data_IF_785879830948
#
_entry.id   IF_785879830948
#
_cell.length_a   1.000
_cell.length_b   1.000
_cell.length_c   1.000
_cell.angle_alpha   90.00
_cell.angle_beta   90.00
_cell.angle_gamma   90.00
#
_symmetry.space_group_name_H-M   'P 1'
#
loop_
_entity.id
_entity.type
_entity.pdbx_description
1 polymer ?
#
# COMPACT_ATOMS: atom_id res chain seq x y z
N UNK A 1 5.15 -0.06 -8.46
CA UNK A 1 3.58 1.40 -9.20
C UNK A 1 4.22 1.50 -10.69
N UNK A 2 5.06 1.68 -11.69
CA UNK A 2 4.72 1.52 -13.29
C UNK A 2 4.24 0.56 -14.00
N UNK A 3 4.70 -0.84 -14.08
CA UNK A 3 3.92 -1.57 -13.66
C UNK A 3 2.57 -1.66 -13.70
N UNK A 4 1.84 -1.68 -12.40
CA UNK A 4 0.15 -1.52 -11.96
C UNK A 4 -0.39 -0.59 -12.58
N UNK A 5 0.65 0.74 -12.55
CA UNK A 5 -0.49 2.11 -13.03
C UNK A 5 -0.64 1.97 -15.09
N UNK A 6 0.21 0.81 -15.61
CA UNK A 6 0.21 -0.07 -16.55
C UNK A 6 -0.75 -0.79 -16.84
N UNK A 7 -1.11 -1.22 -15.95
CA UNK A 7 -2.13 -2.55 -15.92
C UNK A 7 -3.53 -2.17 -15.98
N UNK A 8 -3.91 -1.23 -15.25
CA UNK A 8 -4.48 -0.44 -14.68
C UNK A 8 -5.37 0.41 -15.85
N UNK A 9 -4.34 1.17 -16.19
CA UNK A 9 -4.51 1.94 -17.63
C UNK A 9 -5.03 1.05 -18.51
N UNK A 10 -4.31 0.05 -18.87
CA UNK A 10 -4.52 -1.26 -19.83
C UNK A 10 -6.07 -1.76 -19.88
N UNK A 11 -6.22 -2.32 -18.71
CA UNK A 11 -7.20 -3.55 -18.26
C UNK A 11 -8.38 -2.61 -17.64
N UNK A 12 -8.54 -1.68 -17.27
CA UNK A 12 -9.25 -0.85 -15.79
C UNK A 12 -10.29 0.36 -16.74
N UNK A 13 -9.16 1.05 -17.20
CA UNK A 13 -9.70 2.03 -17.62
C UNK A 13 -10.84 2.16 -18.24
N UNK A 14 -10.86 1.16 -19.85
CA UNK A 14 -12.22 1.32 -20.16
C UNK A 14 -13.38 1.07 -20.15
N UNK A 15 -13.29 0.21 -17.90
CA UNK A 15 -14.51 -0.15 -17.91
C UNK A 15 -14.89 1.00 -16.48
N UNK A 16 -14.16 1.68 -16.06
CA UNK A 16 -14.14 2.66 -15.26
C UNK A 16 -14.67 3.78 -15.81
N UNK A 17 -16.02 4.47 -15.02
CA UNK A 17 -16.49 5.79 -15.43
C UNK A 17 -15.76 6.91 -15.51
N UNK A 18 -15.40 7.66 -16.99
CA UNK A 18 -14.53 9.08 -16.96
C UNK A 18 -15.14 10.26 -15.79
N UNK A 19 -16.28 10.27 -15.14
CA UNK A 19 -16.35 10.88 -14.03
C UNK A 19 -15.39 10.23 -12.75
N UNK A 20 -15.70 9.09 -12.66
CA UNK A 20 -14.81 8.25 -11.28
C UNK A 20 -13.46 8.66 -11.50
N UNK A 21 -12.82 8.59 -12.54
CA UNK A 21 -11.58 8.60 -12.90
C UNK A 21 -11.21 9.82 -12.42
N UNK A 22 -12.13 11.14 -12.80
CA UNK A 22 -11.82 12.36 -12.37
C UNK A 22 -11.87 12.79 -10.97
N UNK A 23 -12.91 12.49 -10.26
CA UNK A 23 -13.02 12.72 -9.24
C UNK A 23 -12.10 12.08 -8.43
N UNK A 24 -11.77 10.90 -8.52
CA UNK A 24 -10.38 9.86 -7.32
C UNK A 24 -9.17 10.38 -7.62
N UNK A 25 -8.70 11.11 -8.85
CA UNK A 25 -7.60 11.98 -9.34
C UNK A 25 -7.70 13.41 -8.90
N UNK A 26 -8.76 14.00 -8.53
CA UNK A 26 -8.77 15.39 -7.66
C UNK A 26 -8.78 15.20 -6.01
N UNK A 27 -9.21 14.18 -5.73
CA UNK A 27 -8.95 13.87 -4.27
C UNK A 27 -7.71 13.74 -3.98
N UNK A 28 -6.93 12.06 -4.88
CA UNK A 28 -5.48 12.34 -4.76
C UNK A 28 -4.22 13.36 -4.81
N UNK A 29 -4.97 13.97 -5.77
CA UNK A 29 -3.68 15.23 -6.21
C UNK A 29 -4.60 16.33 -4.81
N UNK A 30 -5.43 16.71 -4.74
CA UNK A 30 -5.55 17.39 -3.00
C UNK A 30 -4.36 16.90 -2.13
N UNK A 31 -4.87 15.64 -1.75
CA UNK A 31 -4.45 15.14 -1.11
C UNK A 31 -2.65 14.80 -1.03
N UNK A 32 -1.87 15.03 -1.80
CA UNK A 32 -0.52 15.05 -2.30
C UNK A 32 -0.46 16.60 -1.95
N UNK A 33 -1.31 17.32 -2.35
CA UNK A 33 -0.60 18.78 -2.12
C UNK A 33 -0.59 19.19 -0.71
N UNK A 34 -1.67 19.10 0.20
CA UNK A 34 -2.15 18.64 1.43
C UNK A 34 -0.68 18.42 2.16
N UNK A 35 -0.20 17.00 1.46
CA UNK A 35 0.83 15.90 2.06
C UNK A 35 2.50 17.06 1.70
N UNK A 36 1.98 17.68 0.93
CA UNK A 36 3.04 18.61 0.68
C UNK A 36 3.43 19.65 0.94
N UNK A 37 2.84 20.52 1.28
CA UNK A 37 2.43 21.51 2.23
C UNK A 37 3.03 21.59 3.61
N UNK A 38 2.23 19.98 4.17
CA UNK A 38 2.56 19.77 5.44
C UNK A 38 4.34 19.51 5.63
N UNK A 39 5.06 18.96 4.08
CA UNK A 39 6.49 18.90 4.69
C UNK A 39 7.07 20.40 4.85
N UNK A 40 6.70 21.26 4.32
CA UNK A 40 7.55 22.07 4.36
C UNK A 40 6.74 23.35 5.54
N UNK A 41 5.59 23.44 5.91
CA UNK A 41 4.73 23.92 6.82
C UNK A 41 4.00 22.81 7.68
N UNK A 42 4.30 22.27 8.93
CA UNK A 42 3.78 21.20 10.08
C UNK A 42 2.35 21.87 9.81
N UNK A 43 0.93 20.95 9.63
CA UNK A 43 -0.62 22.13 9.72
C UNK A 43 -0.98 20.88 10.56
N UNK A 44 -1.45 21.11 11.81
CA UNK A 44 -2.29 20.49 12.65
C UNK A 44 -3.77 19.58 12.77
N UNK A 45 -4.25 20.06 11.18
CA UNK A 45 -5.03 19.13 10.68
C UNK A 45 -5.22 18.28 9.83
N UNK A 46 -3.78 17.80 8.93
CA UNK A 46 -3.56 17.13 8.06
C UNK A 46 -3.93 15.68 8.10
N UNK A 47 -4.24 14.95 9.12
CA UNK A 47 -5.29 13.57 9.65
C UNK A 47 -6.43 13.76 9.39
N UNK A 48 -6.90 14.75 9.92
CA UNK A 48 -8.37 15.12 9.44
C UNK A 48 -8.80 14.96 8.43
N UNK A 49 -7.75 15.69 7.27
CA UNK A 49 -7.72 15.93 6.03
C UNK A 49 -7.65 14.49 5.18
N UNK A 50 -6.35 13.90 5.33
CA UNK A 50 -6.34 12.66 5.00
C UNK A 50 -7.29 11.74 5.10
N UNK A 51 -8.06 11.60 6.24
CA UNK A 51 -9.07 10.44 6.69
C UNK A 51 -10.76 10.64 5.87
N UNK A 52 -10.80 12.55 5.60
CA UNK A 52 -11.97 12.84 5.24
C UNK A 52 -11.82 12.84 3.71
N UNK A 53 -10.58 12.64 3.16
CA UNK A 53 -10.01 12.19 1.60
C UNK A 53 -10.36 10.75 1.40
N UNK A 54 -10.03 9.82 2.30
CA UNK A 54 -10.15 8.57 1.87
C UNK A 54 -11.56 8.18 2.09
N UNK A 55 -12.55 8.70 3.51
CA UNK A 55 -13.50 8.69 3.20
C UNK A 55 -14.57 9.32 2.10
N UNK A 56 -14.33 9.99 1.33
CA UNK A 56 -14.74 10.51 0.28
C UNK A 56 -14.29 9.61 -0.90
N UNK A 57 -13.16 9.33 -1.10
CA UNK A 57 -12.66 8.21 -2.28
C UNK A 57 -13.60 6.82 -2.33
N UNK A 58 -13.70 6.46 -0.66
CA UNK A 58 -14.50 4.96 -0.80
C UNK A 58 -16.22 5.35 -0.89
N UNK A 59 -16.75 6.36 -0.50
CA UNK A 59 -17.84 7.05 -0.62
C UNK A 59 -18.12 7.34 -2.27
N UNK A 60 -17.09 7.67 -3.02
CA UNK A 60 -17.08 8.07 -4.43
C UNK A 60 -17.21 6.53 -4.81
N UNK A 61 -16.41 5.59 -4.65
CA UNK A 61 -16.81 4.47 -5.45
C UNK A 61 -18.39 3.52 -4.72
N UNK A 62 -18.80 4.24 -3.46
CA UNK A 62 -19.92 3.56 -3.33
C UNK A 62 -21.10 4.08 -4.34
N UNK A 63 -21.04 5.49 -4.64
CA UNK A 63 -21.56 6.43 -5.77
C UNK A 63 -21.74 5.80 -6.98
N UNK A 64 -20.70 5.65 -7.84
CA UNK A 64 -20.54 4.99 -9.05
C UNK A 64 -21.15 3.55 -9.07
N UNK A 65 -21.68 3.00 -7.77
CA UNK A 65 -21.96 1.48 -7.62
C UNK A 65 -22.30 1.13 -6.57
N UNK A 66 -23.45 0.84 -6.30
CA UNK A 66 -24.17 0.54 -4.92
C UNK A 66 -23.91 -0.66 -4.75
N UNK A 67 -23.47 -1.40 -3.66
CA UNK A 67 -23.61 -2.79 -3.42
C UNK A 67 -23.44 -2.93 -1.95
N UNK A 68 -24.28 -3.48 -1.76
CA UNK A 68 -24.71 -4.11 -0.33
C UNK A 68 -23.05 -4.03 0.72
N UNK A 69 -22.36 -5.40 0.11
CA UNK A 69 -21.41 -6.13 0.18
C UNK A 69 -20.30 -4.39 0.17
N UNK A 70 -20.15 -3.89 -0.50
CA UNK A 70 -19.39 -2.61 -0.56
C UNK A 70 -19.73 -1.69 0.42
N UNK A 71 -20.96 -1.15 1.02
CA UNK A 71 -21.65 0.06 1.66
C UNK A 71 -21.52 -1.03 3.26
N UNK A 72 -21.69 -2.30 3.54
CA UNK A 72 -20.73 -3.14 4.28
C UNK A 72 -19.20 -2.59 5.22
N UNK A 73 -18.33 -3.01 3.78
CA UNK A 73 -16.85 -2.85 3.73
C UNK A 73 -16.60 -0.93 4.00
N UNK A 74 -17.50 0.00 3.61
CA UNK A 74 -16.78 0.89 3.76
C UNK A 74 -17.62 1.79 5.52
N UNK A 75 -18.81 0.97 5.98
CA UNK A 75 -19.32 1.23 7.19
C UNK A 75 -18.15 0.66 7.93
N UNK A 76 -17.55 -0.95 7.97
CA UNK A 76 -16.72 -1.43 8.53
C UNK A 76 -15.04 -0.39 9.09
N UNK A 77 -14.90 -0.18 7.41
CA UNK A 77 -13.94 0.88 7.51
C UNK A 77 -14.14 2.54 8.23
N UNK A 78 -15.22 3.01 8.77
CA UNK A 78 -15.52 4.11 9.54
C UNK A 78 -15.59 3.57 10.91
N UNK A 79 -16.24 2.18 11.14
CA UNK A 79 -16.24 1.80 12.36
C UNK A 79 -14.33 1.71 13.25
N UNK A 80 -13.88 0.56 12.15
CA UNK A 80 -12.51 0.93 12.70
C UNK A 80 -11.53 1.84 12.53
N UNK A 81 -11.84 3.13 11.69
CA UNK A 81 -11.42 4.10 12.28
C UNK A 81 -11.62 4.83 13.51
N UNK A 82 -12.92 5.16 13.52
CA UNK A 82 -13.52 5.67 14.88
C UNK A 82 -12.90 4.59 16.26
N UNK A 83 -12.83 3.05 16.32
CA UNK A 83 -12.40 2.64 17.09
C UNK A 83 -11.02 1.96 17.35
N UNK A 84 -10.41 2.01 16.48
CA UNK A 84 -8.67 2.25 16.41
C UNK A 84 -8.15 2.32 14.66
N UNK A 85 -7.68 3.81 14.72
CA UNK A 85 -7.31 3.77 13.51
C UNK A 85 -6.06 3.19 12.80
N UNK A 86 -4.97 2.70 14.22
CA UNK A 86 -3.75 1.95 13.69
C UNK A 86 -3.89 0.90 13.64
N UNK A 87 -5.48 -0.47 14.07
CA UNK A 87 -5.62 -1.33 13.70
C UNK A 87 -5.78 -1.25 12.37
N UNK A 88 -6.98 -0.55 11.68
CA UNK A 88 -7.38 -0.18 10.60
C UNK A 88 -6.24 0.19 9.55
N UNK A 89 -5.41 0.98 9.72
CA UNK A 89 -4.10 1.50 9.14
C UNK A 89 -2.86 0.22 9.13
N UNK A 90 -2.65 -0.81 9.82
CA UNK A 90 -2.52 -1.64 9.62
C UNK A 90 -3.27 -3.13 8.89
N UNK A 91 -4.40 -3.08 8.99
CA UNK A 91 -4.91 -4.20 8.31
C UNK A 91 -4.84 -4.07 6.52
N UNK A 92 -5.36 -2.45 6.65
CA UNK A 92 -5.19 -1.56 5.20
C UNK A 92 -3.45 -1.98 4.31
N UNK A 93 -2.46 -1.70 4.76
CA UNK A 93 -1.48 -2.11 4.62
C UNK A 93 -1.11 -3.57 4.25
N UNK A 94 -1.69 -4.57 5.48
CA UNK A 94 -2.02 -6.17 4.86
C UNK A 94 -2.85 -6.22 3.00
N UNK A 95 -3.80 -5.68 3.07
CA UNK A 95 -4.69 -5.89 2.47
C UNK A 95 -4.40 -5.43 1.03
N UNK A 96 -3.35 -4.18 1.54
CA UNK A 96 -2.40 -3.47 -0.43
C UNK A 96 -1.64 -4.28 -0.68
N UNK A 97 -0.85 -5.23 0.53
CA UNK A 97 0.02 -6.23 -0.23
C UNK A 97 -0.53 -7.31 -0.96
N UNK A 98 -1.78 -7.47 -0.53
CA UNK A 98 -2.67 -8.78 -1.33
C UNK A 98 -3.09 -8.08 -2.72
N UNK A 99 -3.10 -7.00 -2.78
CA UNK A 99 -3.37 -6.31 -4.63
C UNK A 99 -2.52 -7.91 -5.59
N UNK A 100 -1.22 -8.32 -5.53
CA UNK A 100 -0.66 -8.93 -6.46
C UNK A 100 -1.86 -10.43 -6.27
N UNK A 101 -2.73 -10.94 -5.31
CA UNK A 101 -3.35 -12.02 -5.18
C UNK A 101 -4.82 -11.51 -6.17
N UNK A 102 -5.14 -10.77 -5.60
CA UNK A 102 -6.25 -9.97 -6.51
C UNK A 102 -6.06 -10.18 -7.85
N UNK A 103 -4.94 -9.71 -8.80
CA UNK A 103 -4.54 -9.85 -9.94
C UNK A 103 -4.34 -11.29 -10.34
N UNK A 104 -3.39 -12.08 -9.82
CA UNK A 104 -3.37 -13.68 -9.94
C UNK A 104 -4.75 -13.93 -9.94
N UNK A 105 -6.19 -13.87 -9.10
CA UNK A 105 -7.22 -14.38 -9.16
C UNK A 105 -7.53 -13.89 -10.39
N UNK A 106 -7.87 -12.67 -10.84
CA UNK A 106 -8.33 -12.14 -12.05
C UNK A 106 -8.00 -12.72 -13.23
N UNK A 107 -6.98 -13.54 -13.51
CA UNK A 107 -5.89 -14.23 -14.73
C UNK A 107 -6.44 -15.68 -14.10
N UNK A 108 -6.87 -16.38 -13.12
CA UNK A 108 -7.65 -17.42 -13.26
C UNK A 108 -6.29 -18.53 -12.24
N UNK A 109 -4.92 -17.74 -12.49
CA UNK A 109 -3.79 -18.37 -11.83
C UNK A 109 -3.39 -18.30 -10.50
N UNK A 110 -4.59 -17.90 -9.07
CA UNK A 110 -4.06 -18.18 -7.73
C UNK A 110 -4.00 -19.22 -7.13
N UNK A 111 -4.60 -19.98 -7.66
CA UNK A 111 -4.81 -21.37 -7.27
C UNK A 111 -3.82 -22.13 -6.32
N UNK A 112 -2.86 -21.70 -5.97
CA UNK A 112 -1.99 -22.03 -4.79
C UNK A 112 -1.20 -20.74 -4.40
N UNK A 113 -1.63 -19.44 -4.95
CA UNK A 113 -0.85 -18.06 -4.57
C UNK A 113 -1.52 -18.03 -3.03
N UNK A 114 -2.46 -18.37 -2.45
CA UNK A 114 -2.62 -18.36 -0.69
C UNK A 114 -2.10 -18.56 -0.20
N UNK A 115 -1.08 -19.95 -0.50
CA UNK A 115 0.29 -20.08 0.49
C UNK A 115 1.20 -18.93 0.61
N UNK A 116 1.57 -18.15 -0.24
CA UNK A 116 2.62 -17.22 -0.47
C UNK A 116 2.08 -15.97 0.03
N UNK A 117 0.46 -15.76 0.01
CA UNK A 117 0.16 -14.50 0.66
C UNK A 117 -0.78 -14.54 1.86
N UNK A 118 -1.52 -15.65 2.51
CA UNK A 118 -2.16 -16.29 3.54
C UNK A 118 -1.20 -16.88 4.50
N UNK A 119 -0.44 -18.33 4.25
CA UNK A 119 -0.14 -18.81 4.97
C UNK A 119 1.18 -18.57 5.19
N UNK A 120 2.57 -17.97 4.46
CA UNK A 120 3.55 -17.71 4.75
C UNK A 120 3.79 -16.58 5.74
N UNK A 121 2.48 -15.36 5.66
CA UNK A 121 2.73 -14.03 6.30
C UNK A 121 2.67 -14.64 7.88
N UNK A 122 1.50 -15.48 7.88
CA UNK A 122 1.47 -15.86 9.35
C UNK A 122 2.43 -17.37 10.07
N UNK A 123 3.02 -18.02 9.08
CA UNK A 123 4.44 -18.22 9.37
C UNK A 123 5.20 -17.36 9.77
N UNK A 124 5.82 -16.68 9.41
CA UNK A 124 6.41 -15.28 9.32
C UNK A 124 6.06 -14.79 10.89
N UNK A 125 4.79 -14.77 10.57
CA UNK A 125 4.53 -14.19 11.94
C UNK A 125 4.81 -14.83 13.16
N UNK A 126 4.37 -15.90 13.43
CA UNK A 126 4.73 -17.39 14.56
C UNK A 126 5.75 -17.02 14.37
N UNK A 127 7.18 -17.49 13.13
CA UNK A 127 8.13 -17.66 13.24
C UNK A 127 9.20 -16.18 14.16
N UNK A 128 8.53 -14.79 13.70
CA UNK A 128 9.38 -13.74 14.72
C UNK A 128 8.68 -14.04 15.70
N UNK A 129 7.72 -14.31 15.99
CA UNK A 129 7.04 -14.31 17.51
C UNK A 129 7.82 -14.96 18.63
N UNK A 130 8.19 -16.55 17.95
CA UNK A 130 8.74 -17.53 19.01
C UNK A 130 9.71 -17.16 18.35
N UNK A 131 10.71 -16.95 17.68
CA UNK A 131 12.04 -17.01 17.80
C UNK A 131 12.60 -16.25 17.37
N UNK A 132 12.00 -15.26 16.83
CA UNK A 132 13.12 -13.74 16.71
C UNK A 132 14.04 -13.42 17.84
N UNK A 133 15.08 -13.24 17.14
CA UNK A 133 16.55 -13.10 17.41
C UNK A 133 16.49 -12.44 18.91
N UNK A 134 17.47 -12.81 19.54
CA UNK A 134 17.75 -12.56 20.65
C UNK A 134 17.79 -10.85 21.22
N UNK A 135 16.95 -10.21 21.56
CA UNK A 135 17.09 -8.66 21.59
C UNK A 135 18.65 -8.21 22.26
N UNK A 136 19.31 -9.38 22.37
CA UNK A 136 20.91 -8.80 22.93
C UNK A 136 22.25 -8.76 21.75
N UNK A 137 21.13 -9.46 20.44
CA UNK A 137 22.27 -9.85 19.54
C UNK A 137 21.97 -8.30 18.54
N UNK A 138 21.22 -7.26 18.53
CA UNK A 138 21.36 -5.78 18.31
C UNK A 138 20.98 -4.71 19.41
N UNK A 139 22.24 -3.59 19.64
CA UNK A 139 21.39 -2.48 20.64
C UNK A 139 20.46 -2.00 20.53
N UNK A 140 19.53 -2.41 21.39
CA UNK A 140 18.79 -1.22 21.63
C UNK A 140 18.44 -0.21 21.13
N UNK A 141 19.63 0.84 20.51
CA UNK A 141 19.99 1.93 20.13
C UNK A 141 19.29 1.54 18.68
N UNK A 142 20.57 0.87 18.04
CA UNK A 142 20.49 0.20 16.69
C UNK A 142 19.39 -0.56 16.44
N UNK A 143 18.30 -1.22 16.81
CA UNK A 143 17.32 -1.91 16.66
C UNK A 143 16.00 -0.44 16.75
N UNK A 144 16.29 0.77 17.85
CA UNK A 144 15.50 1.63 17.68
C UNK A 144 15.74 2.83 16.72
N UNK A 145 17.06 2.77 16.06
CA UNK A 145 17.43 3.61 15.29
C UNK A 145 16.56 3.36 13.54
N UNK A 146 16.68 1.98 13.67
CA UNK A 146 15.85 1.30 12.31
C UNK A 146 14.69 1.34 12.62
N UNK A 147 13.85 0.48 13.62
CA UNK A 147 13.16 0.35 13.87
C UNK A 147 11.79 1.81 14.05
N UNK A 148 12.57 2.44 14.91
CA UNK A 148 11.65 3.72 15.33
C UNK A 148 11.18 4.45 13.91
N UNK A 149 11.48 4.24 12.93
CA UNK A 149 10.96 4.59 12.33
C UNK A 149 9.95 4.10 11.34
N UNK A 150 9.64 2.57 11.64
CA UNK A 150 8.13 1.61 11.49
C UNK A 150 7.33 1.62 12.44
N UNK A 151 7.85 1.44 13.63
CA UNK A 151 7.51 1.34 15.07
C UNK A 151 7.15 2.28 15.99
N UNK A 152 6.88 3.04 16.44
CA UNK A 152 6.98 4.13 17.93
C UNK A 152 7.52 3.97 18.90
N UNK A 153 8.70 3.82 19.11
CA UNK A 153 9.61 4.24 20.57
C UNK A 153 9.35 3.53 21.18
N UNK A 154 8.60 3.56 22.56
CA UNK A 154 7.57 2.82 23.02
C UNK A 154 7.02 1.90 23.10
N UNK A 155 6.72 1.28 21.94
CA UNK A 155 5.83 0.52 21.11
C UNK A 155 6.44 -1.25 20.82
N UNK A 156 7.81 -1.15 21.01
CA UNK A 156 8.92 -2.25 20.40
C UNK A 156 8.74 -3.45 21.51
N UNK A 157 7.22 -4.25 20.58
CA UNK A 157 7.25 -5.28 22.03
C UNK A 157 7.46 -6.56 21.16
N UNK A 158 7.41 -7.92 21.12
CA UNK A 158 7.25 -9.32 20.60
C UNK A 158 6.08 -9.11 19.75
N UNK A 159 4.92 -8.85 20.02
CA UNK A 159 4.18 -8.85 19.08
C UNK A 159 4.09 -7.67 17.70
N UNK A 160 4.50 -6.78 17.89
CA UNK A 160 4.91 -5.47 16.88
C UNK A 160 6.15 -6.03 16.23
N UNK A 161 7.17 -6.16 16.76
CA UNK A 161 8.18 -6.92 15.76
C UNK A 161 7.52 -8.18 15.13
N UNK A 162 6.62 -8.84 15.46
CA UNK A 162 6.31 -10.03 14.61
C UNK A 162 4.72 -9.58 13.69
N UNK A 163 4.52 -8.56 14.05
CA UNK A 163 3.77 -8.02 12.74
C UNK A 163 4.35 -7.06 12.08
N UNK A 164 5.53 -6.58 12.23
CA UNK A 164 5.99 -5.84 11.50
C UNK A 164 6.67 -6.54 9.95
N UNK A 165 7.83 -8.02 10.78
CA UNK A 165 8.36 -9.03 9.73
C UNK A 165 7.24 -9.65 9.23
N UNK A 166 6.10 -9.72 9.09
CA UNK A 166 4.86 -10.32 8.56
C UNK A 166 4.85 -9.31 7.22
N UNK A 167 4.72 -7.81 7.92
CA UNK A 167 4.15 -7.08 6.58
C UNK A 167 5.62 -6.80 5.75
N UNK A 168 6.66 -6.83 6.70
CA UNK A 168 8.22 -6.63 5.34
C UNK A 168 8.11 -7.97 4.28
N UNK A 169 7.46 -9.05 4.80
CA UNK A 169 7.56 -10.09 3.76
C UNK A 169 6.63 -10.35 2.68
N UNK A 170 5.45 -9.92 3.56
CA UNK A 170 4.25 -9.51 2.20
C UNK A 170 4.81 -8.24 1.32
N UNK A 171 5.32 -7.24 1.73
CA UNK A 171 5.93 -6.17 0.96
C UNK A 171 6.90 -6.52 -0.28
N UNK A 172 7.62 -7.88 0.42
CA UNK A 172 8.50 -8.52 -0.16
C UNK A 172 8.14 -9.25 -1.63
N UNK A 173 7.74 -9.80 -0.83
CA UNK A 173 6.46 -10.76 -2.38
C UNK A 173 5.37 -9.47 -3.19
N UNK A 174 4.99 -8.94 -3.01
CA UNK A 174 4.27 -8.16 -3.41
C UNK A 174 4.97 -7.06 -4.54
N UNK A 175 6.16 -6.77 -4.27
CA UNK A 175 7.37 -6.18 -5.35
C UNK A 175 7.92 -7.25 -5.96
N UNK A 176 8.21 -8.33 -5.46
CA UNK A 176 9.03 -9.58 -6.30
C UNK A 176 7.52 -9.34 -7.54
N UNK A 177 6.24 -9.77 -6.92
CA UNK A 177 5.20 -9.78 -7.90
C UNK A 177 5.07 -8.97 -8.96
N UNK A 178 4.98 -7.86 -8.55
CA UNK A 178 5.15 -6.13 -9.42
C UNK A 178 6.19 -5.82 -10.27
N UNK A 179 7.58 -6.68 -10.02
CA UNK A 179 8.81 -6.46 -10.44
C UNK A 179 8.85 -7.59 -11.60
N UNK A 180 8.41 -8.99 -11.48
CA UNK A 180 9.16 -10.05 -11.96
C UNK A 180 7.59 -10.75 -12.92
N UNK A 181 6.56 -10.96 -12.01
CA UNK A 181 5.41 -11.45 -12.51
C UNK A 181 4.70 -10.33 -13.47
N UNK A 182 4.04 -9.93 -12.94
CA UNK A 182 3.36 -8.81 -13.51
C UNK A 182 3.18 -8.53 -14.87
N UNK A 183 4.83 -7.65 -15.13
CA UNK A 183 5.42 -7.81 -16.76
C UNK A 183 5.20 -8.66 -17.36
N UNK A 184 5.40 -10.42 -16.90
CA UNK A 184 4.57 -11.02 -18.13
C UNK A 184 3.42 -11.17 -17.96
N UNK A 185 2.89 -11.18 -16.98
CA UNK A 185 0.71 -11.07 -17.14
C UNK A 185 0.48 -10.34 -17.97
N UNK A 186 1.47 -8.92 -17.86
CA UNK A 186 1.33 -7.37 -18.92
C UNK A 186 1.41 -7.88 -20.52
N UNK A 187 0.69 -8.42 -21.88
CA UNK A 187 1.35 -8.71 -22.79
C UNK A 187 2.25 -7.96 -23.48
N UNK A 188 2.80 -6.58 -22.82
CA UNK A 188 3.60 -5.48 -23.38
C UNK A 188 4.96 -5.17 -21.97
N UNK A 189 6.10 -6.06 -22.23
CA UNK A 189 6.76 -4.87 -21.13
C UNK A 189 7.45 -3.68 -21.22
N UNK A 190 7.73 -3.50 -19.80
CA UNK A 190 7.51 -1.59 -20.12
C UNK A 190 9.41 -1.49 -20.70
N UNK A 191 9.38 -1.16 -22.01
CA UNK A 191 11.32 -1.24 -22.40
C UNK A 191 11.55 0.31 -21.32
N UNK A 192 12.52 -0.37 -20.70
CA UNK A 192 13.37 0.86 -19.84
C UNK A 192 14.37 1.47 -20.72
N UNK A 193 14.82 2.61 -21.24
CA UNK A 193 16.15 2.74 -21.58
C UNK A 193 17.30 2.63 -20.64
N UNK A 194 18.70 3.05 -21.23
CA UNK A 194 19.86 2.62 -20.66
C UNK A 194 19.63 4.38 -19.68
N UNK A 195 19.64 5.25 -20.00
CA UNK A 195 19.47 6.61 -19.45
C UNK A 195 18.33 6.38 -18.32
N UNK A 196 17.20 5.70 -18.73
CA UNK A 196 16.09 5.57 -17.53
C UNK A 196 16.64 4.38 -16.55
N UNK A 197 17.46 3.54 -17.08
CA UNK A 197 18.14 3.25 -15.74
C UNK A 197 19.62 3.86 -14.82
N UNK A 198 20.21 4.61 -15.61
CA UNK A 198 20.70 5.20 -14.74
C UNK A 198 19.79 5.98 -14.14
N UNK A 199 19.32 7.17 -14.59
CA UNK A 199 18.23 7.89 -13.65
C UNK A 199 17.74 6.93 -12.05
N UNK A 200 16.99 5.79 -12.65
CA UNK A 200 16.62 4.95 -11.71
C UNK A 200 17.56 4.25 -10.72
N UNK A 201 19.04 4.33 -11.35
CA UNK A 201 19.93 3.67 -9.76
C UNK A 201 20.59 5.02 -8.84
N UNK A 202 20.58 6.18 -9.76
CA UNK A 202 21.33 7.33 -9.41
C UNK A 202 19.97 7.88 -8.30
N UNK A 203 18.72 8.18 -8.41
CA UNK A 203 17.48 8.19 -7.52
C UNK A 203 17.58 7.31 -6.49
N UNK A 204 18.12 6.17 -6.35
CA UNK A 204 18.07 4.87 -5.69
C UNK A 204 19.31 5.53 -4.74
N UNK A 205 20.49 5.47 -4.94
CA UNK A 205 21.75 6.01 -4.85
C UNK A 205 21.27 7.09 -3.66
N UNK A 206 20.68 8.04 -4.45
CA UNK A 206 20.36 9.20 -3.78
C UNK A 206 19.49 9.02 -2.10
N UNK A 207 18.53 8.35 -2.79
CA UNK A 207 17.53 8.03 -1.31
C UNK A 207 17.95 7.15 -0.29
N UNK A 208 19.01 6.30 -0.63
CA UNK A 208 19.70 5.91 0.23
C UNK A 208 20.31 6.68 0.80
N UNK A 209 21.00 7.42 0.53
CA UNK A 209 22.21 8.66 1.07
C UNK A 209 21.41 9.33 1.85
N UNK A 210 20.12 9.85 1.33
CA UNK A 210 19.19 11.09 2.06
C UNK A 210 18.23 10.48 2.42
N UNK A 211 18.74 9.15 3.23
CA UNK A 211 16.96 8.25 3.17
C UNK A 211 16.60 9.02 4.58
N UNK A 212 16.69 10.01 5.71
CA UNK A 212 15.73 10.79 6.37
C UNK A 212 15.24 12.05 5.74
N UNK A 213 15.80 12.78 4.26
CA UNK A 213 15.15 13.44 4.18
C UNK A 213 13.94 13.14 2.80
N UNK A 214 14.55 11.98 2.18
CA UNK A 214 13.60 11.33 1.07
C UNK A 214 12.67 10.66 1.44
N UNK A 215 12.45 10.32 2.80
CA UNK A 215 11.69 9.38 3.30
C UNK A 215 10.06 9.68 3.08
N UNK A 216 9.88 11.41 3.88
CA UNK A 216 8.68 11.77 3.48
C UNK A 216 8.32 11.99 2.16
N UNK A 217 9.02 12.35 1.14
CA UNK A 217 8.68 12.33 -0.27
C UNK A 217 8.26 10.87 -0.65
N UNK A 218 8.77 10.35 -0.16
CA UNK A 218 8.65 8.60 -1.15
C UNK A 218 7.10 8.48 -0.18
N UNK A 219 6.77 8.85 1.00
CA UNK A 219 5.69 8.60 1.72
C UNK A 219 4.53 9.46 1.11
N UNK A 220 4.46 9.97 0.28
CA UNK A 220 3.44 11.06 -0.18
C UNK A 220 3.50 9.86 -1.82
N UNK A 221 4.44 9.40 -2.51
CA UNK A 221 4.16 8.52 -3.71
C UNK A 221 3.84 7.58 -2.97
N UNK A 222 4.22 6.80 -2.25
CA UNK A 222 3.28 5.56 -1.65
C UNK A 222 1.82 5.65 -1.20
N UNK A 223 1.96 6.81 -0.63
CA UNK A 223 -0.01 7.35 -0.41
C UNK A 223 -0.55 7.55 -1.39
N UNK A 224 -0.32 7.94 -2.63
CA UNK A 224 -0.88 8.11 -4.28
C UNK A 224 -1.06 6.83 -4.43
N UNK A 225 -0.31 5.76 -4.88
CA UNK A 225 -0.31 4.74 -4.89
C UNK A 225 -1.23 3.92 -4.25
N UNK A 226 -0.85 3.59 -2.91
CA UNK A 226 -2.11 2.78 -1.95
C UNK A 226 -3.23 3.57 -1.89
N UNK A 227 -4.11 4.80 -2.12
CA UNK A 227 -4.62 5.15 -2.39
C UNK A 227 -5.72 5.45 -3.40
N UNK A 228 -5.01 5.09 -4.73
CA UNK A 228 -5.53 4.88 -5.91
C UNK A 228 -6.20 3.29 -5.77
N UNK A 229 -5.11 3.10 -5.38
CA UNK A 229 -6.08 1.30 -5.56
C UNK A 229 -7.15 0.91 -4.66
N UNK A 230 -7.18 1.42 -3.89
CA UNK A 230 -8.46 1.35 -2.83
C UNK A 230 -9.97 1.73 -3.57
N UNK A 231 -10.16 2.82 -3.81
CA UNK A 231 -11.62 2.62 -4.95
C UNK A 231 -11.31 2.07 -6.12
N UNK A 232 -10.51 1.70 -6.87
CA UNK A 232 -10.86 0.80 -8.38
C UNK A 232 -11.02 -0.38 -7.63
N UNK A 233 -10.09 -0.97 -6.74
CA UNK A 233 -10.69 -1.98 -6.20
C UNK A 233 -11.73 -2.38 -5.54
N UNK A 234 -12.37 -1.13 -4.77
CA UNK A 234 -13.95 -1.53 -4.33
C UNK A 234 -14.87 -1.54 -5.62
N UNK A 235 -14.77 -0.77 -6.67
CA UNK A 235 -15.43 -0.49 -7.72
C UNK A 235 -15.27 -1.61 -8.40
N UNK A 236 -14.34 -2.67 -8.72
CA UNK A 236 -14.41 -3.56 -9.28
C UNK A 236 -14.88 -5.00 -8.53
N UNK A 237 -14.66 -5.03 -7.18
CA UNK A 237 -15.52 -6.14 -6.00
C UNK A 237 -17.53 -5.90 -6.53
N UNK A 238 -18.00 -4.92 -6.70
CA UNK A 238 -19.12 -4.78 -7.35
C UNK A 238 -19.50 -5.34 -8.86
N UNK A 239 -18.58 -5.88 -9.11
CA UNK A 239 -18.12 -5.90 -11.22
C UNK A 239 -18.41 -7.69 -10.84
N UNK A 240 -19.96 -7.64 -11.57
CA UNK A 240 -20.09 -8.94 -11.95
C UNK A 240 -19.94 -9.05 -13.04
N UNK A 241 -18.90 -10.16 -13.64
CA UNK A 241 -18.95 -10.30 -15.38
C UNK A 241 -20.26 -11.06 -15.70
#
# INVERSE_FOLDING_TARGET
MLYELSYIRKNLLRILPPAFIIIVMTLLLFLVLVRTINLISPTPYVLIIEVFTLISLLLTSLYFRINLTLAAMVFLFCLGLIYNPFILLLCLSFLHNLTPWGFLSLQGKAKNAWIIFLFNPVLVFMLAYFFAVDPHYISATTANTCLSHYLLSPQINVWNSAFFASAVYLQMIHYYFVIKVLPELSLKPIRTNRYQWLFYIVIGFAFIAFFKTGKPIYGIIALFHAYLEIPILFYLLGYKR
#
